data_IF_851483542434
#
_entry.id   IF_851483542434
#
_cell.length_a   1.000
_cell.length_b   1.000
_cell.length_c   1.000
_cell.angle_alpha   90.00
_cell.angle_beta   90.00
_cell.angle_gamma   90.00
#
_symmetry.space_group_name_H-M   'P 1'
#
loop_
_entity.id
_entity.type
_entity.pdbx_description
1 polymer ?
#
# COMPACT_ATOMS: atom_id res chain seq x y z
N UNK A 1 -15.43 13.12 16.22
CA UNK A 1 -15.50 11.19 15.78
C UNK A 1 -16.67 10.81 15.45
N UNK A 2 -17.20 10.46 14.35
CA UNK A 2 -18.76 10.00 14.11
C UNK A 2 -18.31 8.22 13.69
N UNK A 3 -18.76 7.09 14.74
CA UNK A 3 -18.67 6.17 14.72
C UNK A 3 -19.66 4.97 14.32
N UNK A 4 -20.76 5.94 13.43
CA UNK A 4 -22.05 5.58 12.87
C UNK A 4 -21.83 4.82 11.63
N UNK A 5 -21.87 3.85 11.12
CA UNK A 5 -21.60 2.76 10.11
C UNK A 5 -22.54 2.95 9.06
N UNK A 6 -22.23 3.04 7.89
CA UNK A 6 -21.09 2.38 7.28
C UNK A 6 -19.84 3.50 7.32
N UNK A 7 -18.61 2.92 7.59
CA UNK A 7 -17.71 3.81 7.49
C UNK A 7 -17.37 3.91 5.75
N UNK A 8 -16.75 5.26 5.58
CA UNK A 8 -15.94 5.81 4.59
C UNK A 8 -15.09 4.26 4.04
N UNK A 9 -14.44 4.49 2.49
CA UNK A 9 -13.67 3.43 2.25
C UNK A 9 -13.00 3.93 1.27
N UNK A 10 -11.62 4.01 0.80
CA UNK A 10 -10.73 4.67 0.01
C UNK A 10 -9.99 3.37 -0.52
N UNK A 11 -9.81 3.10 -1.74
CA UNK A 11 -8.50 2.06 -2.40
C UNK A 11 -7.46 2.73 -2.85
N UNK A 12 -6.53 2.37 -2.04
CA UNK A 12 -5.44 3.00 -1.60
C UNK A 12 -4.43 3.13 -3.22
N UNK A 13 -4.37 2.07 -4.23
CA UNK A 13 -3.81 2.08 -5.48
C UNK A 13 -4.40 2.90 -6.51
N UNK A 14 -5.66 3.33 -6.15
CA UNK A 14 -6.37 4.18 -6.88
C UNK A 14 -6.16 5.75 -6.38
N UNK A 15 -6.74 6.06 -5.24
CA UNK A 15 -6.31 7.35 -4.78
C UNK A 15 -5.14 8.10 -4.58
N UNK A 16 -3.72 6.99 -4.63
CA UNK A 16 -2.64 6.95 -4.96
C UNK A 16 -2.63 7.78 -5.99
N UNK A 17 -2.97 7.04 -7.00
CA UNK A 17 -2.81 7.35 -8.74
C UNK A 17 -3.86 8.85 -8.83
N UNK A 18 -4.80 8.79 -8.28
CA UNK A 18 -5.21 10.16 -8.17
C UNK A 18 -4.20 11.89 -7.60
N UNK A 19 -4.07 11.13 -6.75
CA UNK A 19 -3.22 12.50 -5.97
C UNK A 19 -1.63 12.34 -6.95
N UNK A 20 -1.00 11.66 -7.28
CA UNK A 20 -0.01 11.53 -7.93
C UNK A 20 -0.39 12.09 -9.26
N UNK A 21 -1.29 12.81 -9.74
CA UNK A 21 -1.95 12.49 -11.19
C UNK A 21 -1.61 11.90 -12.42
N UNK A 22 -1.26 10.65 -11.90
CA UNK A 22 -0.93 9.29 -13.04
C UNK A 22 -0.83 7.88 -12.50
N UNK A 23 -0.84 7.39 -13.67
CA UNK A 23 -0.92 5.87 -13.13
C UNK A 23 0.30 5.64 -12.33
N UNK A 24 -0.06 4.44 -10.96
CA UNK A 24 0.98 3.58 -10.47
C UNK A 24 1.84 2.70 -11.51
N UNK A 25 3.54 2.90 -11.16
CA UNK A 25 4.20 1.52 -11.97
C UNK A 25 4.09 0.34 -11.73
N UNK A 26 3.93 -0.68 -12.56
CA UNK A 26 3.98 -1.96 -12.37
C UNK A 26 4.88 -2.60 -11.63
N UNK A 27 4.70 -3.24 -10.82
CA UNK A 27 5.46 -3.58 -9.48
C UNK A 27 6.17 -5.13 -9.84
N UNK A 28 6.10 -5.54 -10.87
CA UNK A 28 6.64 -6.63 -11.39
C UNK A 28 8.27 -6.41 -11.43
N UNK A 29 9.08 -5.31 -11.65
CA UNK A 29 10.27 -4.91 -11.42
C UNK A 29 10.53 -3.95 -10.35
N UNK A 30 10.52 -4.65 -9.13
CA UNK A 30 10.51 -3.63 -8.03
C UNK A 30 11.54 -2.27 -7.96
N UNK A 31 13.07 -2.80 -8.64
CA UNK A 31 13.91 -1.62 -8.78
C UNK A 31 13.20 -0.63 -9.85
N UNK A 32 13.16 -0.97 -10.79
CA UNK A 32 12.65 -0.31 -11.66
C UNK A 32 10.87 0.72 -11.56
N UNK A 33 10.41 0.11 -10.47
CA UNK A 33 9.10 0.35 -9.80
C UNK A 33 9.78 1.46 -8.56
N UNK A 34 10.41 1.04 -8.02
CA UNK A 34 11.09 2.30 -6.87
C UNK A 34 11.48 2.94 -7.27
N UNK A 35 12.46 3.08 -8.51
CA UNK A 35 13.27 4.41 -9.23
C UNK A 35 11.95 5.57 -10.08
N UNK A 36 10.93 4.55 -10.45
CA UNK A 36 9.57 5.85 -10.77
C UNK A 36 9.03 6.42 -9.62
N UNK A 37 9.19 5.36 -8.29
CA UNK A 37 8.32 6.49 -7.28
C UNK A 37 9.60 7.69 -6.86
N UNK A 38 10.46 6.92 -6.97
CA UNK A 38 11.51 7.77 -6.10
C UNK A 38 11.67 9.23 -6.96
N UNK A 39 11.44 9.15 -8.68
CA UNK A 39 11.43 10.42 -9.24
C UNK A 39 10.63 11.10 -9.37
N UNK A 40 9.48 10.67 -8.72
CA UNK A 40 7.54 11.42 -8.52
C UNK A 40 8.13 12.18 -7.51
N UNK A 41 8.85 11.71 -6.75
CA UNK A 41 8.98 12.01 -5.16
C UNK A 41 9.92 13.19 -5.15
N UNK A 42 10.90 13.23 -5.94
CA UNK A 42 11.93 14.38 -6.01
C UNK A 42 11.51 14.99 -6.92
N UNK A 43 10.54 14.87 -8.18
CA UNK A 43 9.98 15.85 -8.85
C UNK A 43 8.56 17.15 -7.98
N UNK A 44 8.44 16.55 -7.02
CA UNK A 44 6.95 17.02 -5.86
C UNK A 44 7.83 17.54 -4.97
N UNK A 45 9.24 17.24 -4.51
CA UNK A 45 9.50 17.60 -3.33
C UNK A 45 8.95 16.52 -1.89
N UNK A 46 8.65 15.37 -2.39
CA UNK A 46 8.10 14.53 -1.15
C UNK A 46 9.47 14.05 -0.39
N UNK A 47 9.93 13.67 0.47
CA UNK A 47 11.19 13.63 1.05
C UNK A 47 10.92 12.12 1.84
N UNK A 48 12.05 11.16 1.23
CA UNK A 48 11.75 9.53 1.43
C UNK A 48 13.39 9.29 2.08
N UNK A 49 12.91 8.99 3.28
CA UNK A 49 13.77 8.26 3.92
C UNK A 49 14.52 7.11 3.86
N UNK A 50 15.64 6.87 3.06
CA UNK A 50 17.00 5.91 3.50
C UNK A 50 16.49 4.86 4.68
N UNK A 51 16.14 3.34 4.14
CA UNK A 51 16.55 2.76 2.76
C UNK A 51 15.03 2.95 1.64
N UNK A 52 15.99 3.01 0.36
CA UNK A 52 14.71 3.42 -0.69
C UNK A 52 14.06 1.90 -0.76
N UNK A 53 13.34 1.23 -0.10
CA UNK A 53 12.92 0.12 -0.15
C UNK A 53 11.27 0.33 -1.30
N UNK A 54 10.70 -0.29 -2.41
CA UNK A 54 9.57 -0.05 -2.55
C UNK A 54 8.40 0.33 -2.03
N UNK A 55 8.37 -0.86 -0.81
CA UNK A 55 7.31 -0.75 -0.07
C UNK A 55 7.11 0.41 1.23
N UNK A 56 8.81 0.87 1.33
CA UNK A 56 8.89 2.58 2.27
C UNK A 56 8.46 3.69 1.82
N UNK A 57 8.46 3.43 -0.06
CA UNK A 57 8.46 4.37 -0.61
C UNK A 57 6.93 4.71 -0.81
N UNK A 58 6.20 3.55 -0.81
CA UNK A 58 4.82 3.47 -0.72
C UNK A 58 4.16 3.79 0.17
N UNK A 59 4.50 3.70 1.26
CA UNK A 59 3.90 3.88 2.81
C UNK A 59 4.71 5.37 2.97
N UNK A 60 5.85 5.83 2.57
CA UNK A 60 5.80 7.28 2.65
C UNK A 60 4.60 7.67 1.65
N UNK A 61 3.95 8.09 0.73
CA UNK A 61 2.95 8.18 -0.53
C UNK A 61 1.77 7.87 0.64
N UNK A 62 1.48 6.70 1.01
CA UNK A 62 0.23 6.19 1.88
C UNK A 62 -0.22 7.86 3.09
N UNK A 63 0.93 7.91 3.71
CA UNK A 63 1.24 8.79 5.22
C UNK A 63 1.14 9.99 4.41
N UNK A 64 1.68 10.63 3.67
CA UNK A 64 1.48 11.81 2.93
C UNK A 64 0.46 12.07 2.67
N UNK A 65 -0.13 11.41 1.15
CA UNK A 65 -1.70 11.84 0.61
C UNK A 65 -2.71 11.19 1.22
N UNK A 66 -2.72 9.97 1.96
CA UNK A 66 -3.98 9.34 2.19
C UNK A 66 -4.11 9.60 4.18
N UNK A 67 -3.32 9.13 4.58
CA UNK A 67 -3.20 9.07 6.14
C UNK A 67 -4.47 10.26 6.65
N UNK A 68 -3.83 11.44 5.95
CA UNK A 68 -4.80 12.71 6.51
C UNK A 68 -6.27 12.76 6.12
N UNK A 69 -6.27 11.78 5.01
CA UNK A 69 -7.49 11.67 4.87
C UNK A 69 -9.04 11.34 5.81
N UNK A 70 -8.46 10.41 6.53
CA UNK A 70 -8.87 9.54 7.69
C UNK A 70 -9.00 10.00 8.86
N UNK A 71 -9.97 11.38 9.12
CA UNK A 71 -10.16 12.13 10.40
C UNK A 71 -11.01 11.04 10.84
N UNK A 72 -12.30 10.62 10.11
CA UNK A 72 -13.14 9.87 10.84
C UNK A 72 -12.77 8.51 10.47
N UNK A 73 -13.50 7.51 10.93
CA UNK A 73 -13.81 6.02 10.78
C UNK A 73 -13.14 5.41 9.20
N UNK A 74 -12.05 5.77 8.46
CA UNK A 74 -11.86 5.07 7.09
C UNK A 74 -11.44 3.90 7.20
N UNK A 75 -11.94 2.76 6.47
CA UNK A 75 -11.18 1.34 5.57
C UNK A 75 -10.11 2.04 4.25
N UNK A 76 -8.83 1.92 4.28
CA UNK A 76 -8.05 1.58 3.41
C UNK A 76 -8.19 0.45 2.57
N UNK A 77 -8.40 -0.18 1.56
CA UNK A 77 -8.22 -1.35 1.14
C UNK A 77 -7.56 -0.96 -0.53
N UNK A 78 -7.43 -2.34 -1.03
CA UNK A 78 -6.56 -2.15 -2.32
C UNK A 78 -5.39 -1.81 -2.57
N UNK A 79 -4.73 -2.62 -1.12
CA UNK A 79 -3.15 -2.22 -1.38
C UNK A 79 -1.89 -3.12 -2.35
N UNK A 80 -1.05 -2.54 -2.85
CA UNK A 80 -0.72 -2.86 -3.82
C UNK A 80 0.20 -4.57 -2.91
N UNK A 81 -0.10 -5.45 -3.60
CA UNK A 81 -0.06 -6.86 -3.17
C UNK A 81 1.88 -7.26 -2.73
N UNK A 82 2.96 -6.12 -3.27
CA UNK A 82 3.79 -5.98 -2.79
C UNK A 82 4.12 -5.76 -1.59
N UNK A 83 3.33 -4.95 -0.65
CA UNK A 83 3.50 -4.63 0.81
C UNK A 83 2.59 -5.45 1.27
N UNK A 84 2.41 -6.34 1.21
CA UNK A 84 1.27 -7.67 2.01
C UNK A 84 1.67 -8.87 1.58
N UNK A 85 3.06 -9.66 2.24
CA UNK A 85 3.63 -10.51 1.90
C UNK A 85 2.31 -12.07 2.04
N UNK A 86 2.04 -11.48 3.08
CA UNK A 86 0.89 -12.48 3.87
C UNK A 86 -0.09 -12.45 3.78
N UNK A 87 -0.88 -11.72 2.52
CA UNK A 87 -2.30 -11.24 2.43
C UNK A 87 -2.46 -11.98 1.15
N UNK A 88 -3.68 -12.56 0.92
CA UNK A 88 -4.01 -13.36 -0.64
C UNK A 88 -4.09 -11.95 -1.57
N UNK A 89 -4.05 -12.51 -2.85
CA UNK A 89 -4.16 -11.65 -4.25
C UNK A 89 -5.85 -11.27 -4.47
N UNK A 90 -6.03 -10.35 -4.46
CA UNK A 90 -7.31 -9.95 -4.85
C UNK A 90 -7.49 -11.27 -6.27
N UNK A 91 -8.76 -11.84 -6.03
CA UNK A 91 -8.89 -12.55 -7.31
C UNK A 91 -9.32 -12.06 -8.88
N UNK A 92 -9.74 -10.71 -8.56
CA UNK A 92 -10.08 -10.07 -9.77
C UNK A 92 -9.03 -9.27 -10.01
N UNK A 93 -7.57 -8.52 -9.21
CA UNK A 93 -6.84 -8.02 -9.44
C UNK A 93 -5.45 -8.69 -9.09
N UNK A 94 -4.64 -9.12 -9.49
CA UNK A 94 -3.51 -9.97 -8.98
C UNK A 94 -2.53 -9.09 -8.78
N UNK A 95 -2.82 -7.91 -8.88
CA UNK A 95 -1.57 -6.51 -8.22
C UNK A 95 -2.16 -6.02 -6.72
N UNK A 96 -3.10 -6.14 -6.32
CA UNK A 96 -3.67 -5.78 -4.94
C UNK A 96 -3.80 -6.68 -4.23
N UNK A 97 -3.81 -6.96 -2.85
CA UNK A 97 -4.13 -7.80 -1.81
C UNK A 97 -5.63 -7.58 -1.20
N UNK A 98 -5.93 -8.82 -0.90
CA UNK A 98 -7.63 -8.83 -0.16
C UNK A 98 -7.17 -8.45 1.79
N UNK A 99 -6.65 -7.15 1.16
CA UNK A 99 -5.68 -6.52 2.86
C UNK A 99 -6.74 -5.07 3.12
N UNK A 100 -7.31 -5.05 4.08
CA UNK A 100 -7.70 -3.17 4.88
C UNK A 100 -7.34 -3.01 6.06
N UNK A 101 -6.96 -1.69 6.18
CA UNK A 101 -6.83 -1.13 6.94
C UNK A 101 -7.61 -0.10 7.85
N UNK A 102 -8.20 -0.19 9.30
CA UNK A 102 -9.17 0.77 9.79
C UNK A 102 -8.47 1.96 10.28
N UNK A 103 -8.52 3.37 9.64
CA UNK A 103 -7.92 4.38 10.10
C UNK A 103 -8.91 5.66 11.14
N UNK A 104 -8.41 5.84 12.49
CA UNK A 104 -9.76 6.76 12.65
C UNK A 104 -8.33 8.07 13.70
N UNK A 105 -8.97 9.36 13.49
CA UNK A 105 -8.31 10.04 13.86
C UNK A 105 -6.80 10.27 13.04
N UNK A 106 -6.40 10.06 11.36
CA UNK A 106 -5.15 9.88 11.21
C UNK A 106 -4.01 8.70 11.47
N UNK A 107 -4.75 7.93 13.10
CA UNK A 107 -3.73 6.83 13.14
C UNK A 107 -4.22 5.20 12.79
N UNK A 108 -3.50 4.44 12.38
CA UNK A 108 -4.15 3.11 12.16
C UNK A 108 -4.28 2.31 13.85
N UNK A 109 -5.84 1.86 13.59
CA UNK A 109 -6.68 0.90 14.41
C UNK A 109 -6.51 -0.46 14.27
N UNK A 110 -6.50 -1.05 13.29
CA UNK A 110 -6.74 -2.17 12.28
C UNK A 110 -5.86 -2.71 11.43
N UNK A 111 -5.44 -3.80 11.71
CA UNK A 111 -4.86 -3.86 10.07
C UNK A 111 -5.33 -5.52 9.64
N UNK A 112 -6.16 -5.61 8.75
CA UNK A 112 -6.52 -7.23 8.82
C UNK A 112 -6.24 -7.72 7.37
N UNK A 113 -6.49 -8.70 6.53
CA UNK A 113 -6.74 -9.39 5.68
C UNK A 113 -6.92 -10.85 5.24
N UNK A 114 -7.06 -11.32 4.07
CA UNK A 114 -7.38 -12.84 3.85
C UNK A 114 -5.58 -13.60 3.61
N UNK A 115 -5.95 -14.34 4.56
CA UNK A 115 -4.73 -14.80 5.02
C UNK A 115 -3.85 -15.44 3.48
N UNK A 116 -2.76 -15.94 3.43
CA UNK A 116 -2.26 -16.41 2.31
C UNK A 116 -1.91 -17.62 2.96
N UNK A 117 -2.68 -18.96 2.19
CA UNK A 117 -2.80 -19.92 2.35
C UNK A 117 -2.08 -21.48 1.31
N UNK A 118 -1.51 -20.64 0.04
CA UNK A 118 -0.61 -21.80 0.10
C UNK A 118 0.55 -21.58 0.25
N UNK A 119 1.37 -22.30 0.58
CA UNK A 119 2.82 -22.76 1.37
C UNK A 119 3.70 -22.59 0.45
N UNK A 120 3.53 -22.69 -1.01
CA UNK A 120 4.61 -22.59 -2.31
C UNK A 120 4.80 -20.81 -2.23
N UNK A 121 3.32 -20.50 -2.56
CA UNK A 121 3.71 -18.98 -2.59
C UNK A 121 4.02 -18.19 -2.09
N UNK A 122 3.40 -18.81 -0.32
CA UNK A 122 4.62 -18.29 0.98
C UNK A 122 5.16 -17.96 0.41
N UNK A 123 6.15 -19.17 0.68
CA UNK A 123 8.02 -19.57 0.38
C UNK A 123 8.64 -18.66 -0.50
N UNK A 124 8.01 -18.38 -1.53
CA UNK A 124 8.55 -17.78 -2.38
C UNK A 124 8.38 -16.02 -2.54
N UNK A 125 7.12 -15.28 -1.71
CA UNK A 125 7.23 -14.52 -1.46
C UNK A 125 8.10 -13.95 0.14
N UNK A 126 8.62 -15.20 0.77
CA UNK A 126 9.51 -15.09 1.93
C UNK A 126 10.81 -14.65 1.35
N UNK A 127 11.01 -15.93 0.14
CA UNK A 127 12.60 -15.42 -0.67
C UNK A 127 12.64 -14.06 -1.55
N UNK A 128 11.38 -13.65 -1.71
CA UNK A 128 11.57 -12.19 -2.13
C UNK A 128 11.60 -11.31 -1.47
N UNK A 129 11.28 -11.41 0.08
CA UNK A 129 11.47 -10.25 0.81
C UNK A 129 13.10 -10.28 1.38
N UNK A 130 13.39 -11.11 1.62
CA UNK A 130 15.01 -11.94 2.28
C UNK A 130 15.87 -11.17 1.43
N UNK A 131 15.46 -11.07 0.32
CA UNK A 131 16.75 -10.24 -0.87
C UNK A 131 16.70 -8.54 -0.16
N UNK A 132 15.80 -8.23 0.44
CA UNK A 132 15.29 -6.70 0.51
C UNK A 132 15.70 -6.30 2.04
N UNK A 133 16.61 -7.09 2.93
CA UNK A 133 16.93 -6.98 4.13
C UNK A 133 18.32 -7.15 4.08
#
# INVERSE_FOLDING_TARGET
LNFKPPFRRIHVSTELARQLNQPLPDFTDPDAATQALLAICHARDIPVAPPFTLTRVLDTLISKFIEPQCEQPTFLYGHPKVMSPLAKASETDQSIAQRFELFVAGKEIVNAYEELNDPAEQRERFAQQFKVW
#
